data_IF_918584742918
#
_entry.id   IF_918584742918
#
_cell.length_a   1.000
_cell.length_b   1.000
_cell.length_c   1.000
_cell.angle_alpha   90.00
_cell.angle_beta   90.00
_cell.angle_gamma   90.00
#
_symmetry.space_group_name_H-M   'P 1'
#
loop_
_entity.id
_entity.type
_entity.pdbx_description
1 polymer ?
#
# COMPACT_ATOMS: atom_id res chain seq x y z
N UNK A 1 -7.43 8.52 -12.34
CA UNK A 1 -7.46 10.01 -13.52
C UNK A 1 -8.67 10.49 -12.84
N UNK A 2 -10.31 10.30 -13.52
CA UNK A 2 -11.00 10.64 -13.42
C UNK A 2 -11.51 10.98 -12.22
N UNK A 3 -11.77 10.86 -11.39
CA UNK A 3 -11.96 10.76 -9.86
C UNK A 3 -11.46 12.00 -9.39
N UNK A 4 -10.04 12.29 -9.58
CA UNK A 4 -8.89 13.64 -8.75
C UNK A 4 -9.65 14.59 -9.78
N UNK A 5 -9.97 14.40 -11.05
CA UNK A 5 -10.25 15.81 -11.73
C UNK A 5 -11.58 16.05 -11.40
N UNK A 6 -12.87 15.68 -11.54
CA UNK A 6 -13.77 15.77 -11.07
C UNK A 6 -13.75 16.02 -9.55
N UNK A 7 -13.35 15.73 -8.77
CA UNK A 7 -12.80 16.68 -7.25
C UNK A 7 -12.55 17.73 -7.36
N UNK A 8 -11.54 17.73 -8.12
CA UNK A 8 -10.54 19.44 -8.43
C UNK A 8 -11.34 20.20 -9.20
N UNK A 9 -12.18 19.96 -10.05
CA UNK A 9 -13.63 20.56 -10.39
C UNK A 9 -15.08 20.69 -9.40
N UNK A 10 -15.09 20.24 -8.34
CA UNK A 10 -15.44 20.69 -7.33
C UNK A 10 -16.57 20.02 -6.68
N UNK A 11 -16.38 18.82 -7.42
CA UNK A 11 -17.65 17.59 -7.26
C UNK A 11 -17.50 16.58 -6.14
N UNK A 12 -18.15 15.84 -5.47
CA UNK A 12 -18.36 14.99 -4.72
C UNK A 12 -18.45 13.62 -4.36
N UNK A 13 -17.14 12.23 -3.96
CA UNK A 13 -17.33 11.14 -3.66
C UNK A 13 -18.18 10.88 -2.25
N UNK A 14 -19.26 10.29 -3.00
CA UNK A 14 -20.00 9.66 -1.53
C UNK A 14 -19.62 7.73 -1.38
N UNK A 15 -19.67 7.68 -0.42
CA UNK A 15 -19.19 6.03 0.01
C UNK A 15 -20.98 5.54 -0.15
N UNK A 16 -21.34 4.77 -0.54
CA UNK A 16 -22.68 4.46 -0.24
C UNK A 16 -22.67 2.71 -0.02
N UNK A 17 -22.82 2.01 1.24
CA UNK A 17 -22.84 1.19 2.15
C UNK A 17 -23.40 -0.29 0.95
N UNK A 18 -24.36 -0.02 0.15
CA UNK A 18 -25.39 -0.35 -0.23
C UNK A 18 -24.79 -0.95 -2.00
N UNK A 19 -23.42 -0.06 -2.33
CA UNK A 19 -23.36 -0.17 -3.50
C UNK A 19 -22.28 -1.77 -3.69
N UNK A 20 -22.72 -2.46 -3.28
CA UNK A 20 -21.95 -3.95 -3.82
C UNK A 20 -21.26 -4.42 -4.90
N UNK A 21 -19.93 -4.28 -5.28
CA UNK A 21 -19.78 -5.48 -6.83
C UNK A 21 -18.87 -6.09 -6.22
N UNK A 22 -18.96 -7.14 -7.15
CA UNK A 22 -18.17 -8.93 -7.37
C UNK A 22 -16.72 -8.17 -7.92
N UNK A 23 -15.65 -8.34 -7.33
CA UNK A 23 -14.38 -8.33 -8.47
C UNK A 23 -13.57 -9.75 -8.53
N UNK A 24 -13.31 -9.69 -9.79
CA UNK A 24 -12.23 -10.57 -10.71
C UNK A 24 -10.68 -10.91 -9.79
N UNK A 25 -10.66 -11.95 -8.91
CA UNK A 25 -8.98 -12.06 -8.67
C UNK A 25 -8.80 -13.27 -9.35
N UNK A 26 -7.59 -13.12 -9.63
CA UNK A 26 -6.54 -13.71 -10.60
C UNK A 26 -6.39 -15.13 -9.69
N UNK A 27 -6.32 -16.01 -10.02
CA UNK A 27 -6.20 -17.81 -9.20
C UNK A 27 -4.59 -17.73 -9.68
N UNK A 28 -3.90 -17.38 -10.53
CA UNK A 28 -2.11 -17.98 -10.68
C UNK A 28 -1.22 -16.65 -10.63
N UNK A 29 -0.54 -16.54 -9.89
CA UNK A 29 0.62 -15.92 -9.39
C UNK A 29 1.03 -15.15 -10.75
N UNK A 30 0.98 -15.43 -12.05
CA UNK A 30 1.57 -14.69 -12.87
C UNK A 30 0.49 -13.29 -13.26
N UNK A 31 -0.43 -13.60 -13.50
CA UNK A 31 -1.71 -13.28 -14.08
C UNK A 31 -1.70 -11.82 -12.42
N UNK A 32 -1.41 -12.34 -11.44
CA UNK A 32 -1.86 -11.81 -10.56
C UNK A 32 -0.59 -10.75 -10.17
N UNK A 33 0.83 -10.67 -10.52
CA UNK A 33 1.51 -10.48 -10.90
C UNK A 33 1.72 -8.96 -11.71
N UNK A 34 1.56 -9.20 -12.88
CA UNK A 34 0.76 -8.24 -14.14
C UNK A 34 -0.34 -7.60 -13.61
N UNK A 35 -1.37 -7.75 -12.72
CA UNK A 35 -2.42 -6.94 -12.25
C UNK A 35 -1.74 -5.83 -11.68
N UNK A 36 -0.97 -6.46 -10.15
CA UNK A 36 0.09 -5.40 -9.49
C UNK A 36 0.48 -4.68 -10.21
N UNK A 37 1.24 -4.93 -11.03
CA UNK A 37 2.28 -4.36 -12.05
C UNK A 37 1.24 -2.75 -12.59
N UNK A 38 0.30 -3.23 -13.09
CA UNK A 38 -0.59 -2.58 -13.64
C UNK A 38 -1.03 -1.53 -12.58
N UNK A 39 -1.57 -1.77 -11.78
CA UNK A 39 -2.28 -0.98 -10.51
C UNK A 39 -0.92 -0.03 -10.20
N UNK A 40 0.25 -0.42 -9.78
CA UNK A 40 1.62 0.13 -9.15
C UNK A 40 1.52 1.41 -10.34
N UNK A 41 1.93 1.33 -11.52
CA UNK A 41 2.17 2.27 -12.16
C UNK A 41 0.55 3.50 -12.59
N UNK A 42 -0.44 2.79 -12.74
CA UNK A 42 -1.75 3.68 -12.57
C UNK A 42 -1.44 4.73 -10.97
N UNK A 43 -1.13 3.70 -10.23
CA UNK A 43 -1.00 4.70 -8.35
C UNK A 43 0.02 5.60 -8.57
N UNK A 44 1.23 5.33 -9.52
CA UNK A 44 2.20 6.32 -9.65
C UNK A 44 1.86 7.99 -10.42
N UNK A 45 0.88 7.41 -11.90
CA UNK A 45 0.78 7.96 -12.73
C UNK A 45 -0.50 9.01 -11.72
N UNK A 46 -1.23 8.28 -11.19
CA UNK A 46 -2.46 9.13 -10.34
C UNK A 46 -1.57 10.02 -9.56
N UNK A 47 -0.51 9.58 -8.48
CA UNK A 47 0.08 10.47 -7.56
C UNK A 47 0.51 11.64 -8.28
N UNK A 48 1.62 11.76 -9.78
CA UNK A 48 1.85 12.37 -10.24
C UNK A 48 0.48 14.01 -10.71
N UNK A 49 -0.80 13.30 -11.16
CA UNK A 49 -1.11 14.45 -11.88
C UNK A 49 -2.02 14.97 -10.15
N UNK A 50 -2.19 14.13 -9.31
CA UNK A 50 -2.80 14.62 -8.18
C UNK A 50 -1.68 15.68 -7.40
N UNK A 51 -0.73 15.95 -7.85
CA UNK A 51 0.41 16.54 -7.12
C UNK A 51 0.39 17.70 -7.10
N UNK A 52 0.43 18.58 -8.71
CA UNK A 52 -0.21 20.20 -8.94
C UNK A 52 -1.79 19.92 -8.30
N UNK A 53 -2.65 19.27 -8.39
CA UNK A 53 -3.94 19.67 -7.73
C UNK A 53 -4.28 19.27 -6.19
N UNK A 54 -3.10 19.02 -5.33
CA UNK A 54 -3.38 18.93 -3.88
C UNK A 54 -3.84 20.40 -3.23
N UNK A 55 -3.74 21.55 -3.90
CA UNK A 55 -3.97 22.76 -2.82
C UNK A 55 -5.66 23.11 -2.86
N UNK A 56 -6.04 23.02 -4.14
CA UNK A 56 -7.55 22.41 -4.29
C UNK A 56 -8.32 21.31 -4.51
N UNK A 57 -7.72 20.27 -3.67
CA UNK A 57 -8.58 18.89 -3.22
C UNK A 57 -8.14 18.91 -1.38
N UNK A 58 -9.73 18.05 -1.15
CA UNK A 58 -9.41 17.90 0.28
C UNK A 58 -8.04 17.08 0.89
N UNK A 59 -7.65 17.68 2.28
CA UNK A 59 -6.48 17.38 3.19
C UNK A 59 -6.26 15.77 2.99
N UNK A 60 -7.53 14.87 3.00
CA UNK A 60 -7.52 13.68 3.09
C UNK A 60 -6.92 13.10 2.09
N UNK A 61 -7.11 13.66 0.88
CA UNK A 61 -6.34 13.01 -0.50
C UNK A 61 -4.71 13.23 0.29
N UNK A 62 -4.12 14.31 0.46
CA UNK A 62 -2.90 14.21 0.90
C UNK A 62 -2.69 13.17 1.87
N UNK A 63 -3.06 13.62 2.69
CA UNK A 63 -2.59 12.17 3.63
C UNK A 63 -2.93 10.58 2.77
N UNK A 64 -3.43 10.74 2.13
CA UNK A 64 -3.48 9.06 1.73
C UNK A 64 -2.41 8.89 0.25
N UNK A 65 -2.20 10.05 -0.56
CA UNK A 65 -0.87 9.95 -1.19
C UNK A 65 0.37 9.76 -0.81
N UNK A 66 0.23 10.83 0.36
CA UNK A 66 1.25 10.57 1.57
C UNK A 66 1.76 8.83 1.66
N UNK A 67 0.37 8.32 2.78
CA UNK A 67 0.59 7.30 3.08
C UNK A 67 1.03 6.28 1.94
N UNK A 68 -0.13 6.25 0.75
CA UNK A 68 0.50 5.03 -0.71
C UNK A 68 2.15 4.90 -0.86
N UNK A 69 2.53 6.23 -0.85
CA UNK A 69 3.74 6.48 -1.39
C UNK A 69 5.09 6.07 -0.35
N UNK A 70 4.75 6.87 0.82
CA UNK A 70 5.74 7.31 1.88
C UNK A 70 5.63 5.57 2.51
N UNK A 71 5.06 5.19 2.73
CA UNK A 71 5.52 3.90 3.34
C UNK A 71 5.86 2.67 2.88
N UNK A 72 5.47 2.21 1.61
CA UNK A 72 6.21 1.66 0.77
C UNK A 72 7.77 2.02 0.84
N UNK A 73 7.79 3.16 0.53
CA UNK A 73 9.15 3.20 0.62
C UNK A 73 10.16 3.21 1.85
N UNK A 74 9.57 3.86 3.00
CA UNK A 74 9.77 3.71 4.51
C UNK A 74 10.37 1.84 4.30
N UNK A 75 9.34 1.42 3.88
CA UNK A 75 9.86 -0.42 4.37
C UNK A 75 10.41 -0.79 3.27
N UNK A 76 10.92 -0.20 1.93
CA UNK A 76 12.11 -0.17 1.16
C UNK A 76 13.08 -0.08 1.68
N UNK A 77 13.57 0.99 2.63
CA UNK A 77 14.65 1.78 2.93
C UNK A 77 15.19 0.81 4.58
N UNK A 78 13.82 0.07 5.22
CA UNK A 78 14.09 -0.55 6.28
C UNK A 78 14.64 -2.02 5.73
N UNK A 79 14.45 -2.76 4.51
CA UNK A 79 14.98 -3.52 3.74
C UNK A 79 16.40 -3.49 3.77
N UNK A 80 16.70 -2.75 3.21
CA UNK A 80 17.80 -1.92 2.65
C UNK A 80 18.84 -1.85 4.18
N UNK A 81 18.42 -1.77 4.90
CA UNK A 81 19.44 -1.32 6.47
C UNK A 81 19.26 -2.66 6.66
N UNK A 82 18.26 -3.16 6.61
CA UNK A 82 18.63 -4.41 7.13
C UNK A 82 19.21 -5.55 6.77
N UNK A 83 19.37 -5.60 5.30
CA UNK A 83 20.57 -6.17 4.78
C UNK A 83 21.76 -5.84 4.85
N UNK A 84 21.75 -4.45 4.72
CA UNK A 84 23.29 -3.96 4.89
C UNK A 84 23.60 -3.93 6.39
N UNK A 85 22.79 -4.32 8.27
CA UNK A 85 23.44 -4.77 9.03
C UNK A 85 23.79 -6.29 8.62
N UNK A 86 22.78 -7.00 8.68
CA UNK A 86 22.98 -8.53 8.69
C UNK A 86 24.66 -8.71 7.33
N UNK A 87 25.06 -7.98 6.56
CA UNK A 87 26.22 -7.88 5.81
C UNK A 87 27.45 -7.78 6.62
N UNK A 88 27.26 -6.67 7.25
CA UNK A 88 27.98 -5.83 8.03
C UNK A 88 28.84 -6.23 9.90
N UNK A 89 27.50 -6.92 10.33
CA UNK A 89 27.67 -7.42 11.54
C UNK A 89 27.52 -8.82 11.74
N UNK A 90 26.93 -9.76 10.48
CA UNK A 90 26.53 -10.82 10.49
C UNK A 90 25.38 -11.37 11.95
N UNK A 91 24.46 -10.08 11.98
CA UNK A 91 23.77 -10.25 13.11
C UNK A 91 22.48 -9.95 12.14
N UNK A 92 20.98 -10.18 12.72
CA UNK A 92 19.69 -10.37 12.39
C UNK A 92 19.29 -9.28 13.05
N UNK A 93 18.67 -8.15 12.46
CA UNK A 93 18.06 -7.02 12.73
C UNK A 93 16.57 -7.60 13.83
N UNK A 94 17.15 -7.78 14.39
CA UNK A 94 15.56 -8.48 15.71
C UNK A 94 14.56 -7.49 16.06
N UNK A 95 14.90 -5.89 16.32
CA UNK A 95 13.94 -4.87 16.49
C UNK A 95 13.40 -4.46 15.59
N UNK A 96 13.37 -4.96 14.67
CA UNK A 96 13.11 -4.27 13.40
C UNK A 96 11.95 -5.20 12.69
N UNK A 97 12.25 -6.51 13.31
CA UNK A 97 11.83 -7.44 12.64
C UNK A 97 10.35 -7.38 13.80
N UNK A 98 10.41 -7.01 15.43
CA UNK A 98 9.91 -7.08 16.68
C UNK A 98 8.79 -5.83 15.95
N UNK A 99 9.25 -4.73 15.71
CA UNK A 99 8.71 -3.30 15.10
C UNK A 99 7.71 -3.82 14.09
N UNK A 100 8.39 -4.51 13.22
CA UNK A 100 7.26 -4.69 11.96
C UNK A 100 5.96 -6.09 12.08
N UNK A 101 6.57 -6.70 13.05
CA UNK A 101 5.81 -8.13 13.07
C UNK A 101 4.29 -7.19 14.02
N UNK A 102 5.02 -6.16 15.11
CA UNK A 102 3.75 -5.95 16.38
C UNK A 102 2.89 -4.60 15.86
N UNK A 103 3.44 -3.92 14.71
CA UNK A 103 2.48 -2.98 14.15
C UNK A 103 1.65 -3.11 13.24
N UNK A 104 1.51 -4.68 12.72
CA UNK A 104 1.48 -5.48 11.77
C UNK A 104 0.04 -5.89 12.30
N UNK A 105 0.39 -6.47 13.75
CA UNK A 105 -0.84 -7.22 14.65
C UNK A 105 -1.38 -6.03 15.43
N UNK A 106 -1.35 -4.98 15.81
CA UNK A 106 -1.65 -3.43 15.92
C UNK A 106 -2.71 -3.05 15.47
N UNK A 107 -2.30 -3.42 13.95
CA UNK A 107 -3.22 -2.66 12.99
C UNK A 107 -4.73 -3.48 12.25
N UNK A 108 -3.83 -5.03 12.10
CA UNK A 108 -4.99 -5.99 11.80
C UNK A 108 -5.71 -6.46 13.12
N UNK A 109 -5.36 -5.88 14.67
CA UNK A 109 -6.75 -6.46 15.60
C UNK A 109 -7.52 -5.24 15.73
N UNK A 110 -7.16 -3.73 15.03
CA UNK A 110 -7.72 -2.69 15.15
C UNK A 110 -8.85 -3.15 14.37
N UNK A 111 -7.99 -3.43 13.02
CA UNK A 111 -9.49 -3.55 11.71
C UNK A 111 -10.27 -4.43 12.05
N UNK A 112 -9.81 -5.96 12.40
CA UNK A 112 -10.51 -7.20 13.55
C UNK A 112 -11.59 -6.46 14.41
N UNK A 113 -10.86 -5.89 15.06
CA UNK A 113 -12.50 -5.18 16.44
C UNK A 113 -12.92 -4.30 15.72
N UNK A 114 -13.13 -3.40 14.82
CA UNK A 114 -13.90 -2.17 14.20
C UNK A 114 -14.71 -3.00 13.48
N UNK A 115 -14.13 -3.83 12.17
CA UNK A 115 -14.96 -4.85 11.82
C UNK A 115 -15.91 -5.61 11.99
N UNK A 116 -15.59 -5.89 13.43
CA UNK A 116 -16.10 -7.15 14.38
C UNK A 116 -16.00 -8.58 13.34
N UNK A 117 -15.08 -8.62 12.76
CA UNK A 117 -14.71 -10.08 12.28
C UNK A 117 -13.04 -10.41 12.73
N UNK A 118 -13.17 -11.22 12.98
CA UNK A 118 -11.84 -12.14 13.08
C UNK A 118 -10.60 -12.48 11.69
N UNK A 119 -11.38 -12.27 10.27
CA UNK A 119 -10.95 -12.92 8.75
C UNK A 119 -9.89 -11.33 9.12
N UNK A 120 -9.65 -10.21 9.83
CA UNK A 120 -9.04 -9.38 8.91
C UNK A 120 -7.58 -10.01 9.87
N UNK A 121 -7.72 -10.56 11.03
CA UNK A 121 -6.46 -10.99 11.66
C UNK A 121 -5.20 -11.71 10.06
N UNK A 122 -5.72 -12.46 9.45
CA UNK A 122 -5.40 -12.93 8.18
C UNK A 122 -4.54 -11.83 7.40
N UNK A 123 -4.89 -10.92 7.48
CA UNK A 123 -3.94 -9.88 6.38
C UNK A 123 -2.96 -9.39 7.02
N UNK A 124 -2.03 -9.85 8.60
CA UNK A 124 -0.92 -9.93 9.15
C UNK A 124 -0.57 -10.93 7.74
N UNK A 125 -0.20 -11.95 7.28
CA UNK A 125 0.14 -12.67 6.02
C UNK A 125 0.43 -11.92 4.93
N UNK A 126 -0.21 -10.93 4.61
CA UNK A 126 0.10 -9.84 3.47
C UNK A 126 1.54 -9.27 3.86
N UNK A 127 1.85 -8.72 4.99
CA UNK A 127 2.99 -8.35 4.92
C UNK A 127 4.40 -8.67 4.53
N UNK A 128 4.29 -10.36 4.97
CA UNK A 128 5.58 -11.01 3.68
C UNK A 128 5.64 -10.60 1.98
N UNK A 129 4.44 -10.76 1.94
CA UNK A 129 3.63 -10.97 0.67
C UNK A 129 4.07 -9.53 -0.06
N UNK A 130 3.95 -8.88 0.93
CA UNK A 130 4.04 -7.45 0.11
C UNK A 130 5.90 -6.80 0.29
N UNK A 131 6.25 -7.57 1.01
CA UNK A 131 7.59 -7.37 1.60
C UNK A 131 8.83 -7.66 0.15
N UNK A 132 8.34 -8.94 0.00
CA UNK A 132 9.64 -10.02 -1.12
C UNK A 132 8.72 -9.94 -2.87
N UNK A 133 7.43 -9.83 -2.86
CA UNK A 133 6.69 -9.72 -3.98
C UNK A 133 6.01 -8.63 -4.61
N UNK A 134 5.27 -7.59 -3.73
CA UNK A 134 4.84 -6.40 -4.41
C UNK A 134 5.87 -5.17 -4.61
N UNK A 135 6.67 -5.26 -3.35
CA UNK A 135 7.60 -4.40 -3.29
C UNK A 135 8.13 -4.17 -4.46
N UNK A 136 9.30 -5.14 -5.32
CA UNK A 136 9.88 -5.40 -6.08
C UNK A 136 8.69 -5.33 -7.27
N UNK A 137 7.55 -5.41 -7.21
CA UNK A 137 6.94 -5.23 -8.59
C UNK A 137 6.53 -3.55 -8.74
N UNK A 138 6.37 -3.04 -7.41
CA UNK A 138 5.97 -1.72 -7.26
C UNK A 138 7.54 -1.04 -7.70
N UNK A 139 8.79 -1.23 -7.11
CA UNK A 139 10.25 -0.61 -8.05
C UNK A 139 10.15 -0.73 -9.20
N UNK A 140 9.67 -1.66 -9.80
CA UNK A 140 9.79 -2.44 -11.45
C UNK A 140 8.79 -1.54 -11.82
N UNK A 141 7.39 -1.07 -11.73
CA UNK A 141 6.83 -0.14 -12.27
C UNK A 141 7.30 1.20 -11.80
N UNK A 142 8.28 1.41 -11.52
CA UNK A 142 8.96 3.29 -11.10
C UNK A 142 9.71 3.45 -12.16
N UNK A 143 10.89 2.20 -12.57
CA UNK A 143 10.98 2.22 -13.64
C UNK A 143 10.89 2.20 -15.25
N UNK A 144 9.78 1.63 -15.23
CA UNK A 144 9.00 1.56 -16.46
C UNK A 144 7.55 2.27 -16.59
#
# INVERSE_FOLDING_TARGET
HLTILMLAAGFRTEYVPDAIAATVVPDRLVPYLRQQLRWARSTFRDTALALPLLPSLDFYITLDIVGQNLLPLLLGVSILTALAQIALTSELPWPTVLIIASMTMVRCSLAAFRARQLRFLAFALHKPISMFLLLPVKVYALCT
#
